data_IF_393816178432
#
_entry.id   IF_393816178432
#
_cell.length_a   1.000
_cell.length_b   1.000
_cell.length_c   1.000
_cell.angle_alpha   90.00
_cell.angle_beta   90.00
_cell.angle_gamma   90.00
#
_symmetry.space_group_name_H-M   'P 1'
#
loop_
_entity.id
_entity.type
_entity.pdbx_description
1 polymer ?
#
# COMPACT_ATOMS: atom_id res chain seq x y z
N UNK A 1 -34.71 22.88 -5.81
CA UNK A 1 -35.16 21.47 -6.62
C UNK A 1 -34.58 21.29 -7.70
N UNK A 2 -34.06 20.29 -8.35
CA UNK A 2 -33.29 19.04 -7.55
C UNK A 2 -32.05 18.49 -8.24
N UNK A 3 -30.67 18.30 -8.11
CA UNK A 3 -29.56 17.85 -8.49
C UNK A 3 -29.52 16.40 -8.15
N UNK A 4 -30.48 15.57 -8.40
CA UNK A 4 -31.08 14.72 -7.71
C UNK A 4 -30.06 12.97 -8.20
N UNK A 5 -30.00 13.32 -9.94
CA UNK A 5 -30.37 12.42 -11.04
C UNK A 5 -28.89 12.15 -10.96
N UNK A 6 -27.29 12.53 -11.04
CA UNK A 6 -26.15 12.09 -11.15
C UNK A 6 -26.03 11.31 -9.72
N UNK A 7 -26.48 10.75 -8.89
CA UNK A 7 -25.51 10.68 -7.44
C UNK A 7 -26.17 9.22 -7.60
N UNK A 8 -27.21 8.61 -7.86
CA UNK A 8 -27.77 7.14 -8.14
C UNK A 8 -27.14 6.24 -9.07
N UNK A 9 -26.54 6.85 -9.97
CA UNK A 9 -26.20 6.61 -11.24
C UNK A 9 -24.43 5.47 -10.58
N UNK A 10 -24.35 6.21 -9.95
CA UNK A 10 -22.91 6.06 -9.41
C UNK A 10 -22.79 4.96 -8.40
N UNK A 11 -23.96 5.50 -7.85
CA UNK A 11 -24.00 4.02 -6.54
C UNK A 11 -23.94 2.50 -6.63
N UNK A 12 -25.29 2.21 -7.94
CA UNK A 12 -25.55 1.05 -8.48
C UNK A 12 -24.00 0.57 -9.36
N UNK A 13 -23.69 1.50 -10.03
CA UNK A 13 -22.14 1.02 -10.85
C UNK A 13 -20.81 0.98 -9.21
N UNK A 14 -20.79 1.47 -8.51
CA UNK A 14 -19.69 0.64 -7.38
C UNK A 14 -20.21 -0.75 -6.53
N UNK A 15 -21.58 -0.81 -6.91
CA UNK A 15 -22.48 -2.36 -6.21
C UNK A 15 -22.02 -3.47 -7.15
N UNK A 16 -22.27 -2.89 -8.36
CA UNK A 16 -21.78 -3.77 -9.58
C UNK A 16 -20.21 -4.10 -9.50
N UNK A 17 -20.07 -3.39 -9.36
CA UNK A 17 -18.32 -3.47 -9.52
C UNK A 17 -17.86 -4.39 -7.79
N UNK A 18 -18.31 -3.94 -6.87
CA UNK A 18 -18.06 -4.61 -5.51
C UNK A 18 -18.41 -6.18 -5.61
N UNK A 19 -19.51 -6.46 -6.24
CA UNK A 19 -19.79 -7.91 -6.93
C UNK A 19 -18.78 -8.36 -7.69
N UNK A 20 -18.87 -8.15 -8.68
CA UNK A 20 -17.84 -8.50 -9.56
C UNK A 20 -16.20 -8.71 -9.49
N UNK A 21 -15.76 -7.65 -8.31
CA UNK A 21 -14.65 -7.60 -7.98
C UNK A 21 -14.43 -7.22 -6.20
N UNK A 22 -15.09 -8.36 -5.76
CA UNK A 22 -15.19 -8.82 -4.29
C UNK A 22 -13.85 -7.88 -3.66
N UNK A 23 -13.83 -7.29 -2.60
CA UNK A 23 -12.77 -7.30 -2.15
C UNK A 23 -11.89 -8.02 -1.34
N UNK A 24 -10.47 -8.21 -1.72
CA UNK A 24 -9.52 -9.06 -1.11
C UNK A 24 -8.20 -8.46 -1.00
N UNK A 25 -7.62 -9.24 0.29
CA UNK A 25 -6.65 -9.14 0.72
C UNK A 25 -5.53 -8.45 -0.53
N UNK A 26 -4.64 -8.26 -0.75
CA UNK A 26 -3.70 -7.73 -1.45
C UNK A 26 -2.64 -8.75 -0.94
N UNK A 27 -1.97 -9.06 -0.29
CA UNK A 27 -1.55 -10.20 0.64
C UNK A 27 -1.71 -11.78 -0.15
N UNK A 28 -2.75 -12.10 1.15
CA UNK A 28 -3.64 -13.45 0.72
C UNK A 28 -4.34 -13.86 -0.07
N UNK A 29 -5.18 -12.74 -0.55
CA UNK A 29 -6.71 -13.11 -1.69
C UNK A 29 -7.30 -13.39 -1.25
N UNK A 30 -7.51 -13.70 0.36
CA UNK A 30 -9.09 -13.38 1.09
C UNK A 30 -9.87 -12.73 1.13
N UNK A 31 -10.96 -12.62 1.26
CA UNK A 31 -12.14 -12.11 1.03
C UNK A 31 -11.96 -10.79 2.16
N UNK A 32 -12.24 -9.54 2.19
CA UNK A 32 -12.29 -8.62 3.10
C UNK A 32 -13.58 -7.42 3.25
N UNK A 33 -13.83 -7.18 4.56
CA UNK A 33 -14.81 -5.78 4.39
C UNK A 33 -13.92 -4.72 3.30
N UNK A 34 -12.52 -4.48 3.94
CA UNK A 34 -12.31 -3.23 3.51
C UNK A 34 -11.22 -3.21 2.63
N UNK A 35 -10.16 -2.39 1.89
CA UNK A 35 -9.69 -2.35 0.69
C UNK A 35 -8.09 -2.31 1.80
N UNK A 36 -8.17 -3.08 2.97
CA UNK A 36 -7.01 -3.07 3.46
C UNK A 36 -6.51 -4.60 3.41
N UNK A 37 -5.13 -4.98 4.41
CA UNK A 37 -5.03 -6.39 4.84
C UNK A 37 -6.16 -7.00 5.50
N UNK A 38 -6.60 -8.20 5.24
CA UNK A 38 -7.50 -8.90 6.63
C UNK A 38 -6.65 -8.99 8.10
N UNK A 39 -7.37 -9.18 8.91
CA UNK A 39 -6.56 -9.18 10.49
C UNK A 39 -5.66 -10.53 10.28
N UNK A 40 -5.55 -11.61 10.02
CA UNK A 40 -4.61 -12.30 9.80
C UNK A 40 -3.17 -12.09 9.00
N UNK A 41 -3.06 -11.54 8.17
CA UNK A 41 -1.68 -10.65 7.32
C UNK A 41 -1.34 -9.33 8.04
N UNK A 42 -2.46 -8.68 8.84
CA UNK A 42 -2.40 -7.34 9.68
C UNK A 42 -1.49 -7.52 11.03
N UNK A 43 -2.27 -9.12 11.03
CA UNK A 43 -0.94 -9.41 12.64
C UNK A 43 0.33 -9.65 12.59
N UNK A 44 0.88 -10.17 11.13
CA UNK A 44 1.93 -10.23 11.05
C UNK A 44 2.77 -9.29 10.34
N UNK A 45 2.25 -8.14 10.11
CA UNK A 45 3.16 -7.06 9.75
C UNK A 45 4.14 -6.94 10.41
N UNK A 46 5.43 -6.85 9.82
CA UNK A 46 6.34 -6.21 10.74
C UNK A 46 6.84 -4.53 10.40
N UNK A 47 6.21 -4.09 11.33
CA UNK A 47 6.95 -2.20 11.09
C UNK A 47 8.27 -2.03 10.53
N UNK A 48 8.50 -1.13 9.45
CA UNK A 48 10.06 -0.59 9.28
C UNK A 48 9.89 0.47 10.46
N UNK A 49 10.90 0.47 11.17
CA UNK A 49 11.66 1.12 12.36
C UNK A 49 13.22 1.64 11.60
N UNK A 50 13.19 2.64 12.17
CA UNK A 50 14.84 3.28 11.94
C UNK A 50 15.74 1.98 12.67
N UNK A 51 17.16 1.83 12.09
CA UNK A 51 17.66 2.51 10.76
C UNK A 51 17.05 1.95 9.57
N UNK A 52 16.84 2.92 8.86
CA UNK A 52 16.02 2.95 7.39
C UNK A 52 17.24 3.40 6.32
N UNK A 53 17.43 2.65 5.20
CA UNK A 53 17.69 3.33 4.44
C UNK A 53 16.96 4.91 3.85
N UNK A 54 17.78 6.36 3.59
CA UNK A 54 17.25 7.12 3.21
C UNK A 54 16.63 7.48 2.12
N UNK A 55 17.14 7.00 1.23
CA UNK A 55 16.40 6.74 -0.75
C UNK A 55 15.56 5.59 -1.09
N UNK A 56 15.84 4.69 -0.49
CA UNK A 56 14.24 3.59 -0.54
C UNK A 56 13.70 2.98 0.66
N UNK A 57 13.65 2.96 1.76
CA UNK A 57 13.52 2.83 3.23
C UNK A 57 13.41 1.36 3.50
N UNK A 58 14.54 0.73 2.86
CA UNK A 58 14.91 -0.45 3.68
C UNK A 58 15.88 -0.68 4.91
N UNK A 59 14.84 -1.45 5.95
CA UNK A 59 15.83 -1.65 7.12
C UNK A 59 17.52 -1.87 7.18
N UNK A 60 18.10 -1.40 7.65
CA UNK A 60 19.03 -1.19 7.92
C UNK A 60 19.98 -1.99 9.34
N UNK A 61 20.63 -2.54 9.23
CA UNK A 61 21.66 -3.19 10.60
C UNK A 61 21.44 -2.23 11.72
N UNK A 62 22.29 -1.63 11.23
CA UNK A 62 22.89 0.01 11.84
C UNK A 62 22.49 1.40 10.91
N UNK A 63 22.96 2.51 11.62
CA UNK A 63 22.82 3.75 11.29
C UNK A 63 24.34 4.10 10.82
N UNK A 64 24.84 3.93 9.88
CA UNK A 64 26.49 4.18 9.86
C UNK A 64 26.33 5.57 8.16
N UNK A 65 26.97 6.64 8.49
CA UNK A 65 27.16 7.48 7.55
C UNK A 65 25.85 8.11 6.87
N UNK A 66 25.82 8.19 5.98
CA UNK A 66 24.18 9.00 5.88
C UNK A 66 23.05 7.73 5.46
N UNK A 67 23.42 6.98 6.27
CA UNK A 67 22.17 5.95 6.23
C UNK A 67 21.36 5.57 4.98
N UNK A 68 22.58 4.97 4.05
CA UNK A 68 22.33 4.28 2.84
C UNK A 68 22.56 2.86 2.58
N UNK A 69 21.73 1.86 1.88
CA UNK A 69 21.64 0.89 1.96
C UNK A 69 22.80 0.62 0.67
N UNK A 70 23.90 -0.38 0.63
CA UNK A 70 24.93 -0.88 -0.15
C UNK A 70 24.36 -0.50 -1.60
N UNK A 71 23.08 -1.32 -2.17
CA UNK A 71 22.43 -0.85 -3.26
C UNK A 71 22.31 0.09 -3.24
N UNK A 72 21.33 1.42 -2.89
CA UNK A 72 21.70 2.92 -2.87
C UNK A 72 23.10 3.75 -3.10
N UNK A 73 23.91 2.99 -2.03
CA UNK A 73 25.23 3.52 -2.33
C UNK A 73 25.86 3.63 -3.64
N UNK A 74 25.78 2.39 -4.23
CA UNK A 74 26.32 1.95 -5.89
C UNK A 74 25.58 2.66 -6.69
N UNK A 75 24.54 2.67 -6.91
CA UNK A 75 23.34 3.23 -8.03
C UNK A 75 22.28 3.69 -7.40
N UNK A 76 22.01 5.27 -7.16
CA UNK A 76 20.58 5.32 -6.95
C UNK A 76 19.61 4.87 -7.64
N UNK A 77 18.48 4.14 -6.91
CA UNK A 77 17.62 3.50 -7.58
C UNK A 77 16.61 4.53 -9.07
N UNK A 78 16.06 3.98 -9.62
CA UNK A 78 15.38 4.71 -10.84
C UNK A 78 14.57 5.28 -10.55
N UNK A 79 13.82 5.23 -9.39
CA UNK A 79 12.15 5.99 -8.91
C UNK A 79 13.08 6.76 -8.10
N UNK A 80 13.96 7.35 -7.87
CA UNK A 80 14.21 8.45 -7.41
C UNK A 80 14.04 9.85 -7.44
N UNK A 81 13.57 10.49 -9.13
CA UNK A 81 13.18 11.29 -9.34
C UNK A 81 11.76 11.68 -9.82
N UNK A 82 10.70 11.03 -9.31
CA UNK A 82 9.65 10.99 -9.35
C UNK A 82 8.99 12.80 -8.71
#
# INVERSE_FOLDING_TARGET
MQTKTAIRFRQHYNALLDLLLPKQCPLCRRFCFDNSLCADCWQELIFITPPFCQCCGRPLADAIGDHLCGSCFAEAPPLAEI
#
